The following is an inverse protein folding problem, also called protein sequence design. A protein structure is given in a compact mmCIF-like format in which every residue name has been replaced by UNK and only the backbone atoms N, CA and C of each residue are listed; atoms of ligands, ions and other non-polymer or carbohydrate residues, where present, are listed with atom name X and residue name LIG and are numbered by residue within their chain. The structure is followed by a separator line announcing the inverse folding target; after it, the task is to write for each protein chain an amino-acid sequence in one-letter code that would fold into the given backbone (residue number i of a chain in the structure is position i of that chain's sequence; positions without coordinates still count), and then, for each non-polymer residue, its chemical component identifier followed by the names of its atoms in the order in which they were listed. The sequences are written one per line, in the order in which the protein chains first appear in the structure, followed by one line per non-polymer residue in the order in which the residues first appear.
data_IF_933144715463
#
_entry.id   IF_933144715463
#
_cell.length_a   1.000
_cell.length_b   1.000
_cell.length_c   1.000
_cell.angle_alpha   90.00
_cell.angle_beta   90.00
_cell.angle_gamma   90.00
#
_symmetry.space_group_name_H-M   'P 1'
#
loop_
_entity.id
_entity.type
_entity.pdbx_description
1 polymer ?
#
# COMPACT_ATOMS: atom_id res chain seq x y z
N UNK A 1 -6.38 7.70 -12.23
CA UNK A 1 -5.44 8.14 -11.23
C UNK A 1 -4.86 6.52 -11.29
N UNK A 2 -5.76 5.57 -10.27
CA UNK A 2 -4.93 4.19 -9.85
C UNK A 2 -4.33 3.54 -10.95
N UNK A 3 -4.83 3.54 -12.39
CA UNK A 3 -4.22 2.99 -14.01
C UNK A 3 -2.73 3.22 -14.06
N UNK A 4 -2.67 4.07 -13.34
CA UNK A 4 -0.78 4.54 -13.64
C UNK A 4 0.16 3.70 -13.07
N UNK A 5 -0.12 2.75 -11.52
CA UNK A 5 0.55 1.85 -11.63
C UNK A 5 0.98 0.82 -12.31
N UNK A 6 -0.21 1.17 -13.48
CA UNK A 6 -0.06 -0.27 -13.97
C UNK A 6 1.42 -0.43 -15.29
N UNK A 7 1.93 1.19 -15.58
CA UNK A 7 2.78 1.26 -16.28
C UNK A 7 4.03 1.33 -15.41
N UNK A 8 3.87 1.55 -14.09
CA UNK A 8 4.94 1.65 -13.38
C UNK A 8 5.26 0.28 -12.80
N UNK A 9 4.41 -0.35 -12.40
CA UNK A 9 4.71 -2.24 -12.24
C UNK A 9 4.10 -3.37 -12.78
N UNK A 10 4.64 -4.30 -12.81
CA UNK A 10 3.83 -5.32 -13.60
C UNK A 10 3.68 -6.18 -12.47
N UNK A 11 2.13 -6.39 -12.17
CA UNK A 11 1.08 -6.83 -10.99
C UNK A 11 0.98 -8.34 -11.48
N UNK A 12 1.04 -8.69 -12.78
CA UNK A 12 0.94 -9.92 -13.26
C UNK A 12 1.43 -11.55 -12.34
N UNK A 13 0.48 -12.22 -12.16
CA UNK A 13 1.04 -13.30 -10.87
C UNK A 13 1.47 -13.27 -9.20
N UNK A 14 1.26 -11.97 -8.83
CA UNK A 14 1.77 -11.16 -7.84
C UNK A 14 0.41 -11.36 -6.55
N UNK A 15 1.01 -11.40 -5.46
CA UNK A 15 0.42 -11.04 -4.38
C UNK A 15 0.28 -9.68 -3.75
N UNK A 16 -1.02 -8.97 -3.94
CA UNK A 16 -0.60 -7.20 -3.75
C UNK A 16 -1.83 -7.22 -2.55
N UNK A 17 -1.27 -6.36 -1.64
CA UNK A 17 -2.20 -5.75 -0.75
C UNK A 17 -2.18 -4.15 -0.80
N UNK A 18 -3.27 -3.73 -0.70
CA UNK A 18 -4.31 -2.62 -0.77
C UNK A 18 -4.33 -2.21 0.32
N UNK A 19 -3.54 -1.22 1.44
CA UNK A 19 -3.14 -0.89 2.66
C UNK A 19 -4.54 0.46 2.75
N UNK A 20 -5.21 0.00 3.93
CA UNK A 20 -6.11 1.29 3.85
C UNK A 20 -6.98 1.43 2.70
N UNK A 21 -7.69 0.04 1.70
CA UNK A 21 -7.99 0.50 0.62
C UNK A 21 -9.20 1.55 0.51
N UNK A 22 -9.93 2.05 1.21
CA UNK A 22 -11.18 2.55 1.65
C UNK A 22 -12.02 2.12 1.10
N UNK A 23 -12.74 2.84 0.13
CA UNK A 23 -13.63 2.54 -1.21
C UNK A 23 -13.23 1.28 -2.68
N UNK A 24 -12.00 0.57 -2.09
CA UNK A 24 -11.01 -0.02 -2.99
C UNK A 24 -10.23 0.49 -4.14
N UNK A 25 -9.60 2.08 -3.20
CA UNK A 25 -8.46 2.64 -4.21
C UNK A 25 -7.26 2.67 -3.64
N UNK A 26 -6.25 1.79 -4.25
CA UNK A 26 -6.02 1.96 -5.68
C UNK A 26 -6.46 0.48 -6.25
N UNK A 27 -6.77 -0.61 -4.90
CA UNK A 27 -6.48 -2.17 -5.40
C UNK A 27 -7.48 -2.87 -6.66
N UNK A 28 -9.01 -1.86 -6.52
CA UNK A 28 -9.88 -2.57 -7.28
C UNK A 28 -10.09 -1.89 -8.96
N UNK A 29 -9.27 -0.55 -8.92
CA UNK A 29 -9.79 -0.39 -10.50
C UNK A 29 -8.09 -1.10 -11.06
N UNK A 30 -7.50 -1.43 -10.39
CA UNK A 30 -6.27 -2.09 -10.85
C UNK A 30 -6.40 -4.13 -10.93
N UNK A 31 -7.09 -4.29 -10.09
CA UNK A 31 -7.75 -5.52 -10.38
C UNK A 31 -8.92 -5.63 -11.66
N UNK A 32 -9.24 -4.70 -11.99
CA UNK A 32 -10.07 -4.64 -13.30
C UNK A 32 -9.55 -4.75 -14.36
N UNK A 33 -8.72 -3.80 -14.53
CA UNK A 33 -7.72 -3.40 -15.48
C UNK A 33 -6.94 -4.80 -15.71
N UNK A 34 -5.64 -5.17 -14.94
CA UNK A 34 -5.51 -6.30 -14.97
C UNK A 34 -5.71 -7.64 -14.02
N UNK A 35 -6.20 -9.01 -14.51
CA UNK A 35 -6.95 -9.95 -13.63
C UNK A 35 -6.13 -10.67 -12.88
N UNK A 36 -4.55 -10.89 -13.32
CA UNK A 36 -3.61 -11.76 -13.08
C UNK A 36 -2.68 -11.59 -12.13
N UNK A 37 -3.69 -11.30 -11.23
CA UNK A 37 -2.99 -10.93 -9.47
C UNK A 37 -3.83 -11.62 -8.43
N UNK A 38 -3.49 -11.74 -7.24
CA UNK A 38 -3.97 -12.02 -6.05
C UNK A 38 -3.91 -10.71 -5.13
N UNK A 39 -5.33 -9.97 -5.16
CA UNK A 39 -5.95 -9.31 -4.00
C UNK A 39 -6.07 -9.10 -3.06
N UNK A 40 -5.32 -8.39 -2.21
CA UNK A 40 -6.32 -8.30 -0.57
C UNK A 40 -6.51 -7.13 -0.72
N UNK A 41 -7.19 -6.17 -0.20
CA UNK A 41 -8.20 -5.46 0.52
C UNK A 41 -8.46 -5.10 1.79
N UNK A 42 -7.60 -4.44 2.26
CA UNK A 42 -7.12 -4.33 3.89
C UNK A 42 -8.04 -3.06 4.24
N UNK A 43 -8.82 -3.08 5.63
CA UNK A 43 -9.30 -1.78 5.91
C UNK A 43 -9.61 -2.07 7.24
N UNK A 44 -9.43 -1.19 8.23
CA UNK A 44 -9.77 -1.19 9.64
C UNK A 44 -11.50 -1.20 9.91
N UNK A 45 -11.61 -0.49 8.93
CA UNK A 45 -13.73 0.36 9.00
C UNK A 45 -14.52 -1.28 8.17
N UNK A 46 -15.16 -2.10 9.46
CA UNK A 46 -15.67 -3.19 8.73
C UNK A 46 -17.06 -3.05 7.67
N UNK A 47 -17.63 -1.40 7.78
CA UNK A 47 -18.86 -1.19 6.89
C UNK A 47 -17.83 -1.00 5.38
N UNK A 48 -17.03 -0.40 5.46
CA UNK A 48 -16.16 -0.66 4.06
C UNK A 48 -16.07 -1.35 3.58
N UNK A 49 -15.87 -2.65 4.59
CA UNK A 49 -15.14 -3.83 4.13
C UNK A 49 -16.62 -4.74 3.46
N UNK A 50 -17.59 -4.61 4.27
CA UNK A 50 -18.39 -5.25 4.15
C UNK A 50 -18.91 -4.44 2.58
N UNK A 51 -18.91 -3.17 2.52
CA UNK A 51 -19.33 -2.78 0.72
C UNK A 51 -18.41 -3.40 -0.29
N UNK A 52 -16.89 -3.51 0.13
CA UNK A 52 -16.19 -3.72 -1.12
C UNK A 52 -16.83 -5.74 -1.23
N UNK A 53 -17.01 -6.19 0.26
CA UNK A 53 -16.93 -7.68 -0.13
C UNK A 53 -18.57 -7.38 -1.26
N UNK A 54 -19.45 -6.96 -1.25
CA UNK A 54 -20.67 -6.86 -1.65
C UNK A 54 -20.36 -6.60 -3.40
N UNK A 55 -19.49 -5.36 -3.86
CA UNK A 55 -19.00 -5.44 -5.12
C UNK A 55 -18.36 -6.46 -5.36
N UNK A 56 -17.56 -7.07 -4.98
CA UNK A 56 -16.67 -8.39 -5.21
C UNK A 56 -17.40 -9.43 -5.63
N UNK A 57 -18.54 -9.45 -4.65
CA UNK A 57 -19.78 -10.60 -5.26
C UNK A 57 -20.50 -10.27 -6.71
N UNK A 58 -21.27 -8.78 -6.33
CA UNK A 58 -21.48 -8.65 -7.43
C UNK A 58 -21.05 -8.71 -8.44
N UNK A 59 -19.75 -8.26 -9.06
CA UNK A 59 -18.84 -8.60 -10.14
C UNK A 59 -18.28 -10.18 -10.43
N UNK A 60 -18.79 -10.55 -9.46
CA UNK A 60 -17.82 -12.23 -9.67
C UNK A 60 -16.59 -12.32 -9.62
N UNK A 61 -15.79 -11.30 -9.44
CA UNK A 61 -14.61 -10.89 -8.81
C UNK A 61 -13.69 -12.09 -8.00
N UNK A 62 -12.71 -13.09 -8.84
CA UNK A 62 -11.93 -14.14 -8.36
C UNK A 62 -10.48 -13.25 -7.96
N UNK A 63 -10.03 -14.13 -7.03
CA UNK A 63 -9.05 -13.83 -6.73
C UNK A 63 -8.56 -12.03 -5.80
N UNK A 64 -9.94 -12.13 -5.18
CA UNK A 64 -9.98 -10.82 -4.24
C UNK A 64 -10.38 -11.28 -2.90
N UNK A 65 -9.96 -10.90 -1.73
CA UNK A 65 -9.70 -11.02 -0.68
C UNK A 65 -9.92 -9.50 0.13
N UNK A 66 -11.07 -9.58 1.08
CA UNK A 66 -11.42 -7.86 1.77
C UNK A 66 -11.22 -8.86 3.06
N UNK A 67 -10.32 -8.09 3.75
CA UNK A 67 -9.59 -7.63 5.36
C UNK A 67 -10.15 -6.84 6.22
N UNK A 68 -11.37 -7.55 7.54
CA UNK A 68 -10.93 -6.28 8.20
C UNK A 68 -10.28 -6.18 9.24
N UNK A 69 -9.29 -5.70 9.12
CA UNK A 69 -8.45 -5.55 9.92
C UNK A 69 -7.78 -4.37 10.57
N UNK A 70 -6.79 -4.03 11.61
CA UNK A 70 -6.06 -3.10 11.18
C UNK A 70 -4.71 -3.45 10.58
N UNK A 71 -4.01 -2.90 9.87
CA UNK A 71 -2.77 -3.02 8.91
C UNK A 71 -1.08 -3.46 10.02
N UNK A 72 -0.99 -3.01 11.66
CA UNK A 72 -0.43 -3.55 11.95
C UNK A 72 -0.70 -4.70 13.03
N UNK A 73 -2.04 -4.97 12.93
CA UNK A 73 -2.68 -7.04 13.60
C UNK A 73 -1.99 -7.91 12.58
N UNK A 74 -2.99 -7.12 11.55
CA UNK A 74 -2.75 -7.97 10.16
C UNK A 74 -1.28 -8.51 9.87
N UNK A 75 -0.43 -7.50 9.73
CA UNK A 75 1.21 -7.49 9.17
C UNK A 75 2.10 -8.37 10.46
N UNK A 76 0.91 -9.10 12.03
CA UNK A 76 1.66 -10.28 12.45
C UNK A 76 1.53 -11.64 12.09
N UNK A 77 0.74 -11.58 11.15
CA UNK A 77 -0.21 -12.68 10.54
C UNK A 77 0.06 -12.93 9.19
N UNK A 78 0.64 -11.97 8.80
CA UNK A 78 1.08 -11.90 6.92
C UNK A 78 2.32 -11.20 6.64
N UNK A 79 3.14 -11.66 7.72
CA UNK A 79 4.46 -11.14 7.83
C UNK A 79 5.15 -11.01 6.37
N UNK A 80 5.36 -10.40 5.56
CA UNK A 80 6.84 -9.94 4.25
C UNK A 80 6.28 -11.16 3.45
N UNK A 81 4.78 -11.55 3.26
CA UNK A 81 3.73 -12.30 2.48
C UNK A 81 3.56 -11.80 1.08
N UNK A 82 3.45 -10.39 1.02
CA UNK A 82 3.29 -9.82 -0.09
C UNK A 82 4.39 -9.50 -1.31
N UNK A 83 4.20 -9.39 -2.24
CA UNK A 83 5.15 -9.38 -3.48
C UNK A 83 5.16 -7.45 -3.78
N UNK A 84 3.76 -6.56 -3.42
CA UNK A 84 3.56 -5.51 -3.51
C UNK A 84 2.68 -4.94 -2.13
N UNK A 85 2.81 -3.90 -2.00
CA UNK A 85 2.27 -3.00 -1.17
C UNK A 85 1.70 -2.05 -1.96
N UNK A 86 0.27 -1.89 -1.82
CA UNK A 86 0.23 -0.62 -2.50
C UNK A 86 -0.97 0.77 -1.41
N UNK A 87 -0.97 2.11 -1.46
CA UNK A 87 -1.50 2.67 -0.64
C UNK A 87 -2.22 4.22 -1.68
N UNK A 88 -3.39 4.69 -1.39
CA UNK A 88 -3.28 5.91 -1.65
C UNK A 88 -3.98 6.30 -0.42
N UNK A 89 -3.21 7.92 -0.16
CA UNK A 89 -4.30 8.86 0.76
C UNK A 89 -4.57 8.37 2.05
N UNK A 90 -3.67 7.48 2.50
CA UNK A 90 -4.36 7.02 4.22
C UNK A 90 -3.81 7.83 5.47
N UNK A 91 -2.58 8.17 5.24
CA UNK A 91 -1.47 8.70 6.19
C UNK A 91 -0.13 9.62 5.97
N UNK A 92 0.55 10.51 6.73
CA UNK A 92 2.08 10.41 6.28
C UNK A 92 2.89 9.09 5.92
N UNK A 93 4.09 9.77 4.85
CA UNK A 93 4.60 8.60 4.07
C UNK A 93 5.40 7.50 5.48
N UNK A 94 5.85 8.38 6.39
CA UNK A 94 6.51 7.58 7.52
C UNK A 94 5.73 6.33 7.87
N UNK A 95 4.48 6.79 8.86
CA UNK A 95 3.37 5.94 9.16
C UNK A 95 3.11 5.03 7.97
N UNK A 96 2.72 5.01 7.07
CA UNK A 96 2.46 3.88 5.59
C UNK A 96 3.71 2.81 6.07
N UNK A 97 4.67 3.77 5.88
CA UNK A 97 6.08 2.52 5.91
C UNK A 97 5.38 1.76 6.84
N UNK A 98 5.44 2.12 7.83
CA UNK A 98 5.57 0.96 8.82
C UNK A 98 4.42 0.27 9.43
N UNK A 99 3.29 0.67 8.29
CA UNK A 99 1.91 -0.27 8.25
C UNK A 99 2.07 -1.01 6.93
N UNK A 100 2.79 -0.75 6.21
CA UNK A 100 2.51 -1.77 4.82
C UNK A 100 4.40 -2.69 4.35
N UNK A 101 5.49 -1.57 5.10
CA UNK A 101 6.26 -2.65 4.54
C UNK A 101 6.73 -4.08 5.74
N UNK A 102 6.46 -3.94 6.43
CA UNK A 102 5.75 -5.59 7.17
C UNK A 102 5.27 -6.41 6.69
N UNK A 103 4.39 -6.12 5.46
CA UNK A 103 4.07 -6.96 4.92
C UNK A 103 4.27 -6.76 3.57
N UNK A 104 5.12 -6.72 3.16
CA UNK A 104 6.13 -7.08 1.94
C UNK A 104 7.44 -7.86 1.70
N UNK A 105 7.73 -8.85 1.13
CA UNK A 105 8.70 -9.45 1.84
C UNK A 105 9.51 -8.72 1.17
N UNK A 106 11.09 -9.45 1.45
CA UNK A 106 12.14 -8.76 0.70
C UNK A 106 12.56 -9.02 -0.78
N UNK A 107 12.69 -8.37 -1.78
CA UNK A 107 13.14 -7.93 -2.95
C UNK A 107 11.20 -7.66 -3.25
N UNK A 108 10.54 -7.04 -2.79
CA UNK A 108 9.17 -7.24 -2.90
C UNK A 108 8.90 -5.42 -2.58
N UNK A 109 8.29 -4.73 -3.25
CA UNK A 109 7.97 -2.94 -3.46
C UNK A 109 7.06 -2.95 -2.39
N UNK A 110 6.88 -1.51 -2.15
CA UNK A 110 5.74 -0.53 -1.94
C UNK A 110 5.73 0.58 -2.30
N UNK A 111 4.28 0.65 -3.18
CA UNK A 111 3.85 2.11 -3.79
C UNK A 111 3.02 2.88 -2.92
N UNK A 112 3.72 4.20 -2.73
CA UNK A 112 2.58 5.25 -2.07
C UNK A 112 2.36 6.28 -2.84
N UNK A 113 0.62 6.21 -3.12
CA UNK A 113 0.29 7.41 -4.36
C UNK A 113 0.24 8.37 -3.61
N UNK A 114 0.63 10.06 -3.90
CA UNK A 114 0.52 10.77 -3.18
C UNK A 114 0.80 12.28 -4.37
N UNK A 115 0.40 13.43 -3.55
CA UNK A 115 0.65 14.49 -4.38
C UNK A 115 1.78 14.85 -4.36
N UNK A 116 2.22 15.54 -5.14
CA UNK A 116 3.49 16.64 -5.90
C UNK A 116 4.24 16.88 -4.74
N UNK A 117 3.83 17.52 -3.83
CA UNK A 117 3.97 18.35 -2.27
C UNK A 117 4.56 17.29 -1.35
N UNK A 118 5.04 16.27 -1.49
CA UNK A 118 5.27 15.45 -0.63
C UNK A 118 6.93 15.14 -0.08
N UNK A 119 7.62 15.89 -0.71
CA UNK A 119 8.93 16.24 -0.41
C UNK A 119 9.64 16.31 1.30
N UNK A 120 8.69 16.93 2.10
CA UNK A 120 8.87 17.08 3.35
C UNK A 120 8.94 15.65 3.65
N UNK A 121 7.18 15.07 3.37
CA UNK A 121 7.49 13.58 4.02
C UNK A 121 8.00 12.79 3.37
N UNK A 122 8.67 12.88 1.92
CA UNK A 122 9.94 11.51 2.00
C UNK A 122 11.40 11.64 2.81
N UNK A 123 11.66 13.60 3.07
CA UNK A 123 12.37 13.46 4.27
C UNK A 123 12.19 13.17 5.52
N UNK A 124 11.07 13.28 5.92
CA UNK A 124 10.90 13.13 6.99
C UNK A 124 10.68 11.42 7.10
N UNK A 125 10.33 10.58 6.30
CA UNK A 125 10.45 9.26 6.11
C UNK A 125 11.57 8.48 5.86
N UNK A 126 12.86 8.74 5.72
CA UNK A 126 14.12 8.05 5.10
C UNK A 126 14.25 7.34 6.03
N UNK A 127 14.18 7.45 7.26
CA UNK A 127 14.77 7.09 8.92
C UNK A 127 13.58 5.72 8.46
N UNK A 128 12.66 6.09 8.90
CA UNK A 128 11.11 4.89 9.07
C UNK A 128 11.64 3.93 8.01
N UNK A 129 11.47 4.39 6.85
CA UNK A 129 11.66 3.55 5.40
C UNK A 129 13.19 2.30 5.82
N UNK A 130 14.55 2.73 6.12
CA UNK A 130 15.73 2.30 6.50
C UNK A 130 15.59 0.95 7.75
N UNK A 131 14.65 2.04 9.05
CA UNK A 131 14.59 1.25 9.80
C UNK A 131 13.64 -0.22 10.05
N UNK A 132 12.67 0.29 8.79
CA UNK A 132 12.09 -1.24 8.24
C UNK A 132 12.18 -2.20 6.94
N UNK A 133 13.62 -1.93 6.76
CA UNK A 133 14.33 -2.64 6.17
C UNK A 133 13.91 -2.43 4.14
N UNK A 134 13.27 -1.30 4.41
CA UNK A 134 13.25 -0.47 2.79
C UNK A 134 14.66 0.20 2.48
N UNK A 135 14.49 0.94 1.25
CA UNK A 135 15.06 1.55 0.64
C UNK A 135 14.57 2.05 -0.58
N UNK A 136 14.26 3.69 -0.46
CA UNK A 136 13.52 4.63 -1.56
C UNK A 136 14.25 4.02 -2.86
N UNK A 137 14.11 3.67 -3.64
CA UNK A 137 13.97 3.31 -5.29
C UNK A 137 13.69 4.79 -5.59
N UNK A 138 12.92 4.89 -5.74
CA UNK A 138 12.57 6.64 -6.87
C UNK A 138 11.34 7.24 -6.24
N UNK A 139 11.13 8.22 -6.94
CA UNK A 139 9.55 8.84 -7.42
C UNK A 139 9.48 8.90 -9.01
N UNK A 140 7.98 8.75 -9.28
CA UNK A 140 7.50 8.82 -10.46
C UNK A 140 6.10 9.81 -10.80
N UNK A 141 6.27 10.77 -11.11
CA UNK A 141 5.05 12.00 -11.50
C UNK A 141 4.69 11.29 -12.36
N UNK A 142 3.16 11.88 -12.52
CA UNK A 142 2.25 11.34 -13.72
C UNK A 142 1.24 12.29 -13.66
N UNK A 143 0.37 12.83 -15.21
CA UNK A 143 -0.64 13.58 -14.74
C UNK A 143 -1.59 12.69 -15.31
N UNK A 144 -3.03 12.79 -14.41
CA UNK A 144 -3.91 12.28 -14.52
C UNK A 144 -4.84 12.87 -16.45
N UNK A 145 -4.92 11.86 -16.82
CA UNK A 145 -5.58 12.22 -18.26
C UNK A 145 -6.20 12.73 -18.87
N UNK A 146 -6.46 13.70 -19.50
CA UNK A 146 -7.96 15.28 -19.17
C UNK A 146 -7.95 15.99 -18.44
N UNK A 147 -7.10 16.32 -17.64
CA UNK A 147 -6.36 17.03 -16.09
C UNK A 147 -5.76 17.94 -16.06
N UNK A 148 -5.36 18.77 -15.49
CA UNK A 148 -4.05 19.38 -14.98
C UNK A 148 -3.24 19.11 -13.49
N UNK A 149 -3.92 18.08 -12.87
CA UNK A 149 -3.79 17.33 -12.03
C UNK A 149 -2.59 15.94 -12.15
N UNK A 150 -1.85 16.37 -11.25
CA UNK A 150 -0.27 15.99 -11.34
C UNK A 150 -0.01 15.26 -9.84
N UNK A 151 0.14 13.46 -10.08
CA UNK A 151 0.28 12.90 -8.81
C UNK A 151 1.86 12.25 -9.02
N UNK A 152 2.11 11.84 -7.47
CA UNK A 152 3.49 10.86 -7.64
C UNK A 152 3.24 9.20 -6.75
N UNK A 153 4.01 8.89 -7.21
CA UNK A 153 4.23 7.55 -6.50
C UNK A 153 5.46 7.29 -6.23
N UNK A 154 5.69 7.04 -5.33
CA UNK A 154 6.96 6.88 -4.08
C UNK A 154 7.17 5.25 -4.15
N UNK A 155 8.37 5.04 -4.97
CA UNK A 155 8.76 3.57 -4.89
C UNK A 155 10.04 3.52 -3.74
N UNK A 156 9.32 2.22 -2.57
CA UNK A 156 10.32 1.89 -1.53
C UNK A 156 10.35 0.50 -1.76
N UNK A 157 11.42 -0.34 -2.35
CA UNK A 157 11.82 -1.67 -2.71
C UNK A 157 12.14 -2.16 -0.80
N UNK A 158 11.76 -3.30 -0.49
CA UNK A 158 12.40 -3.84 0.58
C UNK A 158 13.40 -4.74 0.11
N UNK A 159 14.20 -4.10 0.73
CA UNK A 159 15.70 -4.68 0.66
C UNK A 159 16.21 -5.46 1.82
N UNK A 160 15.52 -5.59 2.91
CA UNK A 160 16.19 -6.24 4.46
C UNK A 160 14.94 -6.89 4.92
N UNK A 161 14.36 -8.08 5.91
CA UNK A 161 13.72 -8.29 6.77
C UNK A 161 13.21 -6.93 7.64
N UNK A 162 11.91 -6.78 8.23
CA UNK A 162 11.35 -5.87 8.93
C UNK A 162 12.09 -5.96 10.61
N UNK A 163 12.56 -5.79 11.29
CA UNK A 163 12.84 -6.01 12.73
C UNK A 163 11.08 -6.48 13.27
N UNK A 164 11.52 -7.60 14.12
CA UNK A 164 10.43 -8.26 14.90
C UNK A 164 9.56 -6.98 15.60
N UNK A 165 10.52 -5.92 16.34
CA UNK A 165 9.67 -4.74 17.16
C UNK A 165 8.93 -3.69 16.01
N UNK A 166 8.53 -4.39 15.13
CA UNK A 166 7.63 -3.41 13.75
C UNK A 166 6.61 -4.43 13.30
N UNK A 167 5.53 -4.33 12.54
CA UNK A 167 4.86 -2.60 13.52
C UNK A 167 4.76 -2.44 14.58
N UNK A 168 4.71 -1.58 15.16
CA UNK A 168 4.38 -1.52 16.74
C UNK A 168 2.90 -1.07 16.79
N UNK A 169 1.82 -1.21 17.58
CA UNK A 169 0.94 -0.54 18.04
C UNK A 169 0.13 0.60 17.26
N UNK A 170 -1.16 0.57 16.67
CA UNK A 170 -1.27 1.69 16.30
C UNK A 170 -1.43 2.90 16.61
N UNK A 171 -1.50 3.04 18.07
CA UNK A 171 -1.76 4.12 18.99
C UNK A 171 -0.30 4.48 19.41
N UNK A 172 0.85 3.99 19.12
CA UNK A 172 2.07 4.23 19.91
C UNK A 172 2.79 4.90 18.06
N UNK A 173 2.38 4.31 16.59
CA UNK A 173 2.71 4.54 15.52
C UNK A 173 2.14 6.15 15.20
N UNK A 174 0.99 6.50 15.86
CA UNK A 174 -0.05 8.01 15.56
C UNK A 174 1.22 8.74 16.53
N UNK A 175 0.82 8.62 17.78
CA UNK A 175 1.67 9.15 19.03
C UNK A 175 3.26 9.86 18.21
N UNK A 176 3.92 8.62 18.07
CA UNK A 176 5.30 9.49 17.90
C UNK A 176 5.99 8.40 16.51
N UNK A 177 5.23 9.08 15.28
CA UNK A 177 5.86 8.29 13.92
C UNK A 177 7.26 7.93 13.85
N UNK A 178 7.95 6.94 13.26
CA UNK A 178 9.08 7.04 12.70
C UNK A 178 9.63 8.26 12.30
N UNK A 179 11.19 8.86 12.24
CA UNK A 179 11.64 9.85 11.71
C UNK A 179 12.81 9.80 11.06
#
# INVERSE_FOLDING_TARGET
DCAALLRMEDFRGKRVVDVGTGAGFPGMPLRLLEPDFDLTLLDSLGKRVAFLQEVCNAMALQRVTCVHARAEEFAAQERERFDLAVSRAVAPLNVLCELSLPLVRVGGSFLAMKSVDCAEELQSAKSAISQLGGQLEGCEDYTIPGTDVTHRVVRIRKVRPTPKTFPRAFAKIKKNPLR
#
